data_IF_147627779486
#
_entry.id   IF_147627779486
#
_cell.length_a   1.000
_cell.length_b   1.000
_cell.length_c   1.000
_cell.angle_alpha   90.00
_cell.angle_beta   90.00
_cell.angle_gamma   90.00
#
_symmetry.space_group_name_H-M   'P 1'
#
loop_
_entity.id
_entity.type
_entity.pdbx_description
1 polymer ?
#
# COMPACT_ATOMS: atom_id res chain seq x y z
N UNK A 1 13.48 -5.76 -2.26
CA UNK A 1 12.52 -6.66 -3.42
C UNK A 1 11.55 -5.46 -3.55
N UNK A 2 11.06 -5.72 -5.24
CA UNK A 2 10.29 -4.63 -5.49
C UNK A 2 9.45 -5.41 -6.15
N UNK A 3 8.16 -4.89 -5.95
CA UNK A 3 6.77 -5.36 -7.07
C UNK A 3 6.62 -4.95 -8.02
N UNK A 4 5.96 -5.09 -9.06
CA UNK A 4 5.36 -4.18 -10.49
C UNK A 4 4.32 -3.94 -10.48
N UNK A 5 3.83 -2.98 -11.72
CA UNK A 5 2.69 -2.88 -11.81
C UNK A 5 2.31 -3.84 -13.52
N UNK A 6 1.10 -4.65 -13.44
CA UNK A 6 0.44 -5.16 -14.70
C UNK A 6 0.20 -4.29 -15.75
N UNK A 7 0.26 -4.63 -17.05
CA UNK A 7 0.14 -4.46 -18.54
C UNK A 7 -1.10 -2.98 -18.23
N UNK A 8 -2.06 -3.16 -17.28
CA UNK A 8 -3.08 -1.94 -17.21
C UNK A 8 -2.78 -1.06 -16.11
N UNK A 9 -1.42 -1.13 -16.01
CA UNK A 9 -0.81 0.09 -14.86
C UNK A 9 -1.29 -0.22 -13.65
N UNK A 10 -2.07 -1.41 -13.28
CA UNK A 10 -2.33 -1.83 -11.53
C UNK A 10 -1.56 -2.96 -11.22
N UNK A 11 -1.39 -3.06 -9.60
CA UNK A 11 -0.17 -3.60 -8.80
C UNK A 11 -0.53 -4.75 -9.42
N UNK A 12 0.33 -5.78 -9.81
CA UNK A 12 0.35 -6.70 -9.93
C UNK A 12 0.35 -7.99 -8.54
N UNK A 13 -1.19 -7.95 -8.01
CA UNK A 13 -1.54 -8.58 -6.58
C UNK A 13 -0.71 -10.01 -6.84
N UNK A 14 -0.66 -10.51 -8.00
CA UNK A 14 -0.53 -12.43 -8.14
C UNK A 14 0.87 -12.24 -7.51
N UNK A 15 2.13 -11.48 -8.44
CA UNK A 15 3.40 -11.14 -8.09
C UNK A 15 3.98 -10.62 -6.77
N UNK A 16 2.96 -9.78 -6.41
CA UNK A 16 3.14 -9.25 -4.86
C UNK A 16 2.45 -10.26 -3.76
N UNK A 17 1.88 -11.31 -3.69
CA UNK A 17 1.36 -12.09 -3.32
C UNK A 17 2.74 -13.49 -3.25
N UNK A 18 3.01 -14.05 -4.48
CA UNK A 18 3.74 -14.77 -4.54
C UNK A 18 5.31 -14.43 -3.71
N UNK A 19 5.58 -12.90 -3.93
CA UNK A 19 6.86 -12.48 -3.21
C UNK A 19 6.69 -12.86 -1.67
N UNK A 20 5.79 -12.31 -1.36
CA UNK A 20 5.35 -12.56 -0.16
C UNK A 20 5.55 -13.41 0.86
N UNK A 21 4.86 -14.50 0.04
CA UNK A 21 4.82 -16.02 0.89
C UNK A 21 6.18 -16.16 0.84
N UNK A 22 6.90 -15.87 -0.14
CA UNK A 22 8.47 -16.91 -0.40
C UNK A 22 9.65 -15.83 0.46
N UNK A 23 9.49 -14.70 0.25
CA UNK A 23 10.29 -13.83 0.84
C UNK A 23 9.94 -13.52 2.60
N UNK A 24 8.61 -13.97 2.97
CA UNK A 24 7.96 -13.12 4.12
C UNK A 24 8.50 -12.55 5.01
N UNK A 25 8.88 -10.74 4.22
CA UNK A 25 9.81 -9.82 4.96
C UNK A 25 8.49 -9.48 5.76
N UNK A 26 9.37 -8.43 6.82
CA UNK A 26 8.82 -7.96 8.01
C UNK A 26 8.31 -6.87 7.55
N UNK A 27 8.08 -6.21 6.53
CA UNK A 27 7.42 -5.05 6.10
C UNK A 27 6.23 -4.92 4.52
N UNK A 28 5.71 -4.57 4.24
CA UNK A 28 5.07 -3.96 2.76
C UNK A 28 4.89 -2.75 2.94
N UNK A 29 5.09 -1.88 2.24
CA UNK A 29 5.34 -0.68 2.11
C UNK A 29 4.73 -0.38 0.83
N UNK A 30 3.86 0.01 0.65
CA UNK A 30 2.86 1.05 -0.56
C UNK A 30 2.41 2.56 -0.49
N UNK A 31 3.11 3.27 -1.72
CA UNK A 31 3.16 4.90 -1.72
C UNK A 31 3.79 4.64 -3.54
N UNK A 32 3.25 5.85 -3.91
CA UNK A 32 3.79 6.01 -5.62
C UNK A 32 3.90 7.53 -5.66
N UNK A 33 4.95 8.00 -6.17
CA UNK A 33 5.07 9.71 -7.00
C UNK A 33 4.53 9.68 -8.11
N UNK A 34 4.01 8.58 -9.49
CA UNK A 34 3.51 8.64 -10.36
C UNK A 34 1.97 8.13 -11.00
N UNK A 35 2.02 7.20 -9.46
CA UNK A 35 0.75 6.15 -9.98
C UNK A 35 -0.49 6.80 -9.53
N UNK A 36 -1.14 6.77 -10.95
CA UNK A 36 -2.62 7.46 -10.94
C UNK A 36 -4.01 6.90 -10.10
N UNK A 37 -3.87 5.58 -9.60
CA UNK A 37 -5.02 4.68 -9.71
C UNK A 37 -5.00 4.74 -8.08
N UNK A 38 -6.65 4.37 -7.63
CA UNK A 38 -6.54 4.55 -6.16
C UNK A 38 -6.30 2.93 -5.90
N UNK A 39 -5.50 3.12 -4.88
CA UNK A 39 -4.73 2.11 -3.86
C UNK A 39 -5.97 1.24 -3.26
N UNK A 40 -5.47 0.16 -3.28
CA UNK A 40 -6.51 -0.78 -2.88
C UNK A 40 -5.51 -1.35 -1.53
N UNK A 41 -5.87 -0.39 -0.24
CA UNK A 41 -5.16 -0.51 0.95
C UNK A 41 -5.33 -1.83 1.58
N UNK A 42 -6.77 -2.19 1.71
CA UNK A 42 -7.13 -3.65 2.29
C UNK A 42 -6.61 -4.82 1.70
N UNK A 43 -6.08 -4.83 -0.02
CA UNK A 43 -5.07 -6.13 -0.45
C UNK A 43 -3.74 -6.30 -0.12
N UNK A 44 -3.68 -4.86 0.43
CA UNK A 44 -2.10 -4.91 0.74
C UNK A 44 -2.01 -5.70 2.61
N UNK A 45 -3.12 -4.70 3.12
CA UNK A 45 -3.18 -5.15 4.70
C UNK A 45 -3.49 -6.59 5.29
N UNK A 46 -4.27 -7.21 3.83
CA UNK A 46 -4.23 -9.04 3.88
C UNK A 46 -3.36 -9.65 4.10
N UNK A 47 -2.73 -9.03 2.49
CA UNK A 47 -1.27 -9.80 2.22
C UNK A 47 -0.44 -9.73 3.42
N UNK A 48 -0.16 -8.71 4.21
CA UNK A 48 0.54 -8.19 5.84
C UNK A 48 0.39 -9.11 6.69
N UNK A 49 -1.12 -9.26 6.92
CA UNK A 49 -1.70 -10.18 7.80
C UNK A 49 -1.38 -11.76 7.69
N UNK A 50 -1.47 -12.04 6.65
CA UNK A 50 -1.22 -13.49 6.09
C UNK A 50 0.10 -14.09 6.50
N UNK A 51 1.12 -12.96 6.26
CA UNK A 51 2.33 -13.35 6.13
C UNK A 51 3.03 -13.19 7.55
N UNK A 52 2.56 -12.10 9.08
CA UNK A 52 2.69 -11.81 10.00
C UNK A 52 3.65 -10.36 9.84
N UNK A 53 3.41 -9.26 8.40
CA UNK A 53 4.05 -8.47 8.33
C UNK A 53 3.62 -7.29 8.70
N UNK A 54 4.32 -5.92 8.56
CA UNK A 54 3.44 -4.36 8.45
C UNK A 54 3.12 -4.24 7.85
N UNK A 55 2.18 -3.71 7.67
CA UNK A 55 2.03 -2.77 6.68
C UNK A 55 1.87 -1.78 6.52
N UNK A 56 2.77 -0.48 5.56
CA UNK A 56 2.97 1.14 5.61
C UNK A 56 2.46 1.34 4.49
N UNK A 57 1.97 2.72 4.33
CA UNK A 57 1.42 3.30 3.30
C UNK A 57 1.72 4.66 3.60
N UNK A 58 2.49 5.21 2.62
CA UNK A 58 2.29 5.96 2.35
C UNK A 58 1.90 7.34 1.38
N UNK A 59 1.56 7.96 2.20
CA UNK A 59 0.69 9.08 1.39
C UNK A 59 0.89 10.62 0.85
N UNK A 60 2.27 10.71 1.07
CA UNK A 60 2.86 11.96 0.94
C UNK A 60 2.83 12.60 -0.03
N UNK A 61 2.06 12.27 -1.01
CA UNK A 61 1.75 12.46 -2.54
C UNK A 61 0.22 12.71 -2.85
N UNK A 62 -0.94 11.91 -1.78
CA UNK A 62 -2.24 11.69 -1.72
C UNK A 62 -2.57 11.78 -0.65
N UNK A 63 -2.05 12.75 0.14
CA UNK A 63 -2.57 12.84 1.77
C UNK A 63 -3.46 13.96 1.88
N UNK A 64 -3.84 14.99 1.15
CA UNK A 64 -4.70 16.18 0.72
C UNK A 64 -6.05 15.07 0.12
N UNK A 65 -5.73 14.30 -0.52
CA UNK A 65 -6.89 13.86 -1.48
C UNK A 65 -7.31 13.05 -0.45
N UNK A 66 -6.60 12.17 0.29
CA UNK A 66 -7.07 11.78 1.70
C UNK A 66 -7.91 11.96 2.52
N UNK A 67 -7.38 13.08 3.15
CA UNK A 67 -7.95 14.37 4.07
C UNK A 67 -9.26 15.03 4.00
N UNK A 68 -9.37 15.29 2.18
CA UNK A 68 -10.60 16.11 1.87
C UNK A 68 -11.45 14.81 1.42
N UNK A 69 -11.34 13.40 1.85
CA UNK A 69 -12.10 12.37 1.92
C UNK A 69 -12.81 12.27 0.02
N UNK A 70 -11.77 12.60 -1.06
CA UNK A 70 -12.30 11.98 -1.90
C UNK A 70 -10.89 10.85 -2.62
N UNK A 71 -9.98 10.13 -2.27
CA UNK A 71 -9.51 9.86 -1.95
C UNK A 71 -9.39 8.22 -1.10
N UNK A 72 -9.69 7.15 -1.06
CA UNK A 72 -9.86 5.86 0.36
C UNK A 72 -8.93 6.19 1.04
N UNK A 73 -8.87 6.70 2.25
CA UNK A 73 -8.44 6.82 3.61
C UNK A 73 -7.28 5.13 4.06
N UNK A 74 -6.21 4.80 4.07
CA UNK A 74 -5.43 3.85 4.46
C UNK A 74 -5.75 3.65 6.22
N UNK A 75 -5.99 4.50 6.90
CA UNK A 75 -6.76 4.28 8.24
C UNK A 75 -7.09 3.26 8.78
N UNK A 76 -8.11 2.67 8.33
CA UNK A 76 -8.62 1.25 8.72
C UNK A 76 -7.74 -0.13 8.52
N UNK A 77 -6.27 0.13 7.53
CA UNK A 77 -5.94 -1.09 7.06
C UNK A 77 -4.05 -0.67 7.29
N UNK A 78 -3.60 0.06 7.26
CA UNK A 78 -2.07 0.39 7.38
C UNK A 78 -1.88 0.50 9.14
N UNK A 79 -0.77 -0.07 9.16
CA UNK A 79 0.02 -0.21 10.64
C UNK A 79 0.63 1.39 10.52
N UNK A 80 1.01 1.27 9.81
CA UNK A 80 1.69 2.59 9.62
C UNK A 80 1.66 3.91 8.65
N UNK A 81 1.27 5.36 8.60
CA UNK A 81 1.16 6.22 7.75
C UNK A 81 2.31 7.02 7.58
N UNK A 82 2.82 6.94 6.65
CA UNK A 82 3.85 8.33 6.28
C UNK A 82 3.33 9.26 5.11
N UNK A 83 3.46 10.39 5.86
CA UNK A 83 2.91 11.66 5.09
C UNK A 83 1.88 12.59 5.47
N UNK A 84 1.18 12.23 6.90
CA UNK A 84 0.37 12.66 7.55
C UNK A 84 0.95 13.34 8.61
N UNK A 85 0.94 15.05 8.54
CA UNK A 85 1.30 16.06 9.61
C UNK A 85 0.38 15.80 10.46
N UNK A 86 1.25 15.45 11.73
CA UNK A 86 0.41 15.88 13.08
C UNK A 86 -0.09 17.02 13.50
N UNK A 87 -1.37 17.89 12.90
CA UNK A 87 -1.45 18.71 13.85
C UNK A 87 -1.86 18.71 15.33
#
# INVERSE_FOLDING_TARGET
MHYFLDQNGEVDWEQLYRLAREHKPKLIWSGGTGYTRIFQWEKYARIADEIGAYFVADISHIGGLVAGGVHPSPVPFAHVRKGEEKR
#
